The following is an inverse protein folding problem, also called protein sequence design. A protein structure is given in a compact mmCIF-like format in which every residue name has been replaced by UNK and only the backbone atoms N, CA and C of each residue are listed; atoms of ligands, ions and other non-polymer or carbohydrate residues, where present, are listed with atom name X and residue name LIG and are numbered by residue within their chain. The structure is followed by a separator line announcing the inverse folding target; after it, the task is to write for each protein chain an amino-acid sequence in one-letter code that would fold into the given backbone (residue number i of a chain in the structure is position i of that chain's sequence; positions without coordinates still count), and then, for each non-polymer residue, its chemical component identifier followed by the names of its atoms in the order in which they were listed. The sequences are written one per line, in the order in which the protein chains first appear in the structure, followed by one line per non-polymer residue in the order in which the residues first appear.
data_IF_946715083929
#
_entry.id   IF_946715083929
#
_cell.length_a   1.000
_cell.length_b   1.000
_cell.length_c   1.000
_cell.angle_alpha   90.00
_cell.angle_beta   90.00
_cell.angle_gamma   90.00
#
_symmetry.space_group_name_H-M   'P 1'
#
loop_
_entity.id
_entity.type
_entity.pdbx_description
1 polymer ?
#
# COMPACT_ATOMS: atom_id res chain seq x y z
N UNK A 1 -37.77 14.02 75.00
CA UNK A 1 -37.75 14.74 74.06
C UNK A 1 -36.46 14.80 73.41
N UNK A 2 -35.80 13.57 71.93
CA UNK A 2 -34.34 13.27 71.99
C UNK A 2 -34.36 14.21 70.92
N UNK A 3 -33.49 15.28 71.15
CA UNK A 3 -33.07 16.79 70.11
C UNK A 3 -32.26 15.42 69.15
N UNK A 4 -32.61 15.39 67.77
CA UNK A 4 -31.98 14.99 66.35
C UNK A 4 -30.42 15.77 66.24
N UNK A 5 -29.75 15.15 66.05
CA UNK A 5 -28.23 15.89 65.67
C UNK A 5 -28.23 15.74 64.44
N UNK A 6 -28.21 16.80 63.48
CA UNK A 6 -28.83 17.30 62.19
C UNK A 6 -27.15 17.12 61.58
N UNK A 7 -25.70 16.85 62.41
CA UNK A 7 -24.65 17.06 61.31
C UNK A 7 -24.28 14.92 61.45
N UNK A 8 -24.96 14.38 62.59
CA UNK A 8 -24.72 12.80 61.97
C UNK A 8 -26.24 12.19 61.08
N UNK A 9 -26.96 13.09 60.78
CA UNK A 9 -27.46 12.81 59.94
C UNK A 9 -26.94 13.08 58.31
N UNK A 10 -26.16 14.08 58.20
CA UNK A 10 -25.75 14.57 56.97
C UNK A 10 -24.76 13.92 56.67
N UNK A 11 -24.15 13.08 58.08
CA UNK A 11 -22.85 12.40 57.76
C UNK A 11 -23.01 10.86 56.91
N UNK A 12 -24.58 10.78 57.75
CA UNK A 12 -25.24 9.24 57.15
C UNK A 12 -25.34 9.06 55.49
N UNK A 13 -26.05 10.52 54.77
CA UNK A 13 -26.18 10.80 53.96
C UNK A 13 -25.60 11.06 53.27
N UNK A 14 -24.15 11.22 53.57
CA UNK A 14 -23.02 11.23 52.50
C UNK A 14 -22.43 9.96 51.89
N UNK A 15 -22.40 8.81 53.06
CA UNK A 15 -22.10 7.79 53.33
C UNK A 15 -22.85 6.78 52.58
N UNK A 16 -24.25 7.11 52.27
CA UNK A 16 -25.17 6.26 51.60
C UNK A 16 -25.12 6.48 50.03
N UNK A 17 -24.60 8.01 49.94
CA UNK A 17 -24.37 8.28 48.37
C UNK A 17 -23.15 8.23 47.92
N UNK A 18 -22.18 7.68 49.00
CA UNK A 18 -20.86 6.79 47.84
C UNK A 18 -20.23 5.58 47.45
N UNK A 19 -21.92 4.99 47.93
CA UNK A 19 -22.05 3.66 47.25
C UNK A 19 -22.90 2.91 45.70
N UNK A 20 -23.13 4.14 44.74
CA UNK A 20 -23.44 3.86 43.26
C UNK A 20 -21.91 3.31 43.16
N UNK A 21 -22.01 2.07 42.31
CA UNK A 21 -21.36 1.46 41.29
C UNK A 21 -21.30 1.90 40.12
N UNK A 22 -19.91 2.56 40.12
CA UNK A 22 -20.08 3.29 38.59
C UNK A 22 -19.62 1.96 37.68
N UNK A 23 -21.12 1.38 37.04
CA UNK A 23 -21.23 1.01 35.89
C UNK A 23 -20.85 1.46 34.90
N UNK A 24 -20.12 0.49 34.34
CA UNK A 24 -18.86 0.58 33.19
C UNK A 24 -19.72 1.09 31.95
N UNK A 25 -19.73 2.11 31.27
CA UNK A 25 -20.41 2.92 30.29
C UNK A 25 -19.21 2.02 29.09
N UNK A 26 -18.55 1.25 29.17
CA UNK A 26 -17.91 0.16 27.86
C UNK A 26 -18.78 -0.81 27.18
N UNK A 27 -20.15 -0.71 27.02
CA UNK A 27 -20.93 -2.28 26.48
C UNK A 27 -20.79 -1.83 25.30
N UNK A 28 -21.50 -0.97 24.47
CA UNK A 28 -20.99 -1.37 23.20
C UNK A 28 -20.57 -0.48 22.60
N UNK A 29 -19.33 -0.38 21.70
CA UNK A 29 -19.05 0.89 21.00
C UNK A 29 -19.28 0.24 19.23
N UNK A 30 -20.38 1.75 18.74
CA UNK A 30 -20.28 0.45 17.20
C UNK A 30 -19.27 0.86 16.19
N UNK A 31 -18.18 1.64 16.32
CA UNK A 31 -16.88 1.46 15.84
C UNK A 31 -16.08 0.32 16.05
N UNK A 32 -16.36 -0.59 16.90
CA UNK A 32 -15.39 -1.48 17.11
C UNK A 32 -15.72 -2.45 15.88
N UNK A 33 -14.89 -2.90 15.35
CA UNK A 33 -15.11 -4.69 14.43
C UNK A 33 -15.78 -5.56 15.03
N UNK A 34 -16.61 -5.99 14.09
CA UNK A 34 -17.04 -7.74 14.68
C UNK A 34 -16.18 -8.45 15.40
N UNK A 35 -16.09 -8.69 16.50
CA UNK A 35 -15.16 -9.72 17.76
C UNK A 35 -13.89 -8.90 17.77
N UNK A 36 -13.62 -8.21 18.32
CA UNK A 36 -12.99 -6.99 18.58
C UNK A 36 -12.73 -7.42 19.88
N UNK A 37 -14.09 -8.11 21.11
CA UNK A 37 -14.27 -8.60 22.35
C UNK A 37 -13.20 -9.75 21.96
N UNK A 38 -12.97 -10.45 20.83
CA UNK A 38 -12.91 -11.91 21.05
C UNK A 38 -11.58 -12.31 21.60
N UNK A 39 -10.78 -13.06 22.73
CA UNK A 39 -9.45 -13.06 22.66
C UNK A 39 -8.53 -13.64 21.32
N UNK A 40 -7.55 -12.51 21.10
CA UNK A 40 -7.11 -12.81 20.12
C UNK A 40 -6.21 -14.29 19.60
N UNK A 41 -6.46 -15.10 18.46
CA UNK A 41 -5.79 -16.23 18.47
C UNK A 41 -4.76 -16.02 18.42
N UNK A 42 -3.97 -17.05 19.63
CA UNK A 42 -2.43 -16.75 19.22
C UNK A 42 -1.40 -16.63 17.68
N UNK A 43 -0.76 -15.29 17.63
CA UNK A 43 -0.46 -15.26 16.41
C UNK A 43 -0.07 -16.54 15.72
N UNK A 44 -0.21 -17.07 14.92
CA UNK A 44 0.28 -18.11 13.74
C UNK A 44 1.32 -17.29 13.28
N UNK A 45 2.61 -18.27 13.38
CA UNK A 45 4.14 -17.77 13.23
C UNK A 45 3.95 -18.32 11.73
N UNK A 46 3.31 -17.02 10.82
CA UNK A 46 3.58 -16.71 9.12
C UNK A 46 4.98 -16.23 9.08
N UNK A 47 5.53 -17.62 7.99
CA UNK A 47 6.77 -17.29 7.89
C UNK A 47 6.66 -16.35 6.93
N UNK A 48 7.76 -14.67 7.10
CA UNK A 48 8.00 -13.49 6.39
C UNK A 48 7.85 -14.56 4.47
N UNK A 49 7.07 -13.82 3.70
CA UNK A 49 7.08 -14.63 2.43
C UNK A 49 8.46 -13.31 2.24
N UNK A 50 9.47 -14.11 1.24
CA UNK A 50 10.66 -13.90 0.93
C UNK A 50 10.07 -12.41 -0.23
N UNK A 51 11.19 -11.06 0.55
CA UNK A 51 10.66 -9.85 -0.58
C UNK A 51 10.69 -10.45 -1.32
N UNK A 52 9.64 -9.75 -2.46
CA UNK A 52 9.98 -9.68 -3.61
C UNK A 52 10.87 -8.94 -4.22
N UNK A 53 11.27 -9.44 -5.64
CA UNK A 53 12.54 -8.57 -6.32
C UNK A 53 12.30 -7.39 -6.74
N UNK A 54 13.32 -6.61 -5.85
CA UNK A 54 13.12 -5.08 -6.58
C UNK A 54 13.20 -5.06 -7.84
N UNK A 55 11.70 -4.38 -8.16
CA UNK A 55 11.24 -3.60 -9.30
C UNK A 55 12.79 -3.25 -10.61
N UNK A 56 12.89 -3.93 -11.75
CA UNK A 56 13.96 -3.27 -12.23
C UNK A 56 13.88 -2.00 -12.74
N UNK A 57 15.02 -1.15 -12.46
CA UNK A 57 15.27 0.16 -12.52
C UNK A 57 14.88 0.42 -14.51
N UNK A 58 13.78 0.90 -14.99
CA UNK A 58 13.19 1.27 -15.99
C UNK A 58 14.21 2.23 -16.20
N UNK A 59 14.74 2.26 -16.96
CA UNK A 59 15.81 3.42 -17.23
C UNK A 59 14.94 4.86 -17.55
N UNK A 60 14.80 5.66 -16.98
CA UNK A 60 13.87 6.79 -17.10
C UNK A 60 14.34 7.98 -17.78
N UNK A 61 15.63 7.88 -18.51
CA UNK A 61 15.79 8.69 -19.35
C UNK A 61 15.90 8.28 -21.09
N UNK A 62 15.30 6.87 -20.77
CA UNK A 62 13.96 6.73 -22.25
C UNK A 62 12.49 6.60 -22.83
N UNK A 63 12.42 7.89 -23.60
CA UNK A 63 11.08 8.06 -24.11
C UNK A 63 10.67 7.09 -25.52
N UNK A 64 9.36 6.26 -25.53
CA UNK A 64 9.24 5.67 -25.99
C UNK A 64 8.51 7.05 -27.25
N UNK A 65 8.07 7.14 -28.38
CA UNK A 65 7.66 8.25 -28.89
C UNK A 65 6.80 8.24 -30.29
N UNK A 66 7.12 6.40 -30.53
CA UNK A 66 6.10 5.92 -31.47
C UNK A 66 6.27 4.99 -31.67
N UNK A 67 5.38 4.05 -32.30
CA UNK A 67 5.13 2.64 -32.57
C UNK A 67 5.11 2.74 -34.44
N UNK A 68 5.56 1.59 -35.39
CA UNK A 68 4.41 1.75 -36.24
C UNK A 68 4.82 0.28 -36.90
N UNK A 69 3.72 0.18 -37.73
CA UNK A 69 3.83 -1.80 -37.58
C UNK A 69 3.91 -1.82 -39.88
N UNK A 70 5.33 -2.09 -39.95
CA UNK A 70 5.32 -2.28 -42.11
C UNK A 70 5.56 -3.16 -41.84
N UNK A 71 5.35 -4.10 -42.88
CA UNK A 71 5.37 -5.54 -43.67
C UNK A 71 5.42 -6.63 -42.69
N UNK A 72 4.39 -6.54 -41.61
CA UNK A 72 4.63 -7.55 -40.64
C UNK A 72 5.93 -7.50 -39.78
N UNK A 73 6.45 -6.38 -39.86
CA UNK A 73 7.58 -5.95 -38.88
C UNK A 73 7.12 -4.45 -37.62
N UNK A 74 7.41 -5.09 -36.41
CA UNK A 74 7.32 -3.80 -35.26
C UNK A 74 7.99 -3.05 -35.31
N UNK A 75 8.87 -1.61 -35.61
CA UNK A 75 9.03 -0.98 -35.68
C UNK A 75 8.48 0.16 -34.25
N UNK A 76 10.11 0.69 -33.30
CA UNK A 76 9.60 1.42 -32.30
C UNK A 76 10.65 2.23 -32.11
N UNK A 77 10.31 3.89 -31.88
CA UNK A 77 11.15 5.21 -32.17
C UNK A 77 11.51 5.33 -30.61
N UNK A 78 12.50 5.29 -29.90
CA UNK A 78 13.13 5.60 -28.73
C UNK A 78 13.90 6.44 -28.76
N UNK A 79 13.79 7.41 -27.71
CA UNK A 79 14.23 8.44 -27.84
C UNK A 79 15.24 8.35 -26.50
N UNK A 80 16.71 8.64 -26.22
CA UNK A 80 17.55 8.77 -25.12
C UNK A 80 17.38 10.31 -24.96
N UNK A 81 16.95 10.73 -23.86
CA UNK A 81 17.09 12.09 -23.19
C UNK A 81 18.35 12.58 -22.61
N UNK A 82 19.31 11.75 -22.41
CA UNK A 82 20.93 12.12 -21.74
C UNK A 82 21.54 12.45 -23.49
N UNK A 83 21.55 12.01 -24.61
CA UNK A 83 22.32 11.85 -25.78
C UNK A 83 21.19 13.05 -26.83
N UNK A 84 19.96 12.85 -26.44
CA UNK A 84 19.07 13.70 -26.95
C UNK A 84 19.05 13.22 -28.43
N UNK A 85 19.17 11.87 -28.65
CA UNK A 85 19.42 11.09 -29.89
C UNK A 85 17.95 10.22 -29.71
N UNK A 86 16.82 10.15 -30.74
CA UNK A 86 16.36 9.05 -31.48
C UNK A 86 16.84 8.02 -32.26
N UNK A 87 15.83 7.04 -32.03
CA UNK A 87 16.56 5.73 -32.49
C UNK A 87 15.32 4.80 -33.00
N UNK A 88 15.26 4.16 -34.22
CA UNK A 88 14.58 3.52 -34.64
C UNK A 88 14.86 2.02 -34.50
N UNK A 89 13.97 0.84 -33.75
CA UNK A 89 14.67 -0.18 -33.50
C UNK A 89 13.26 -1.19 -33.80
N UNK A 90 13.80 -2.47 -33.81
CA UNK A 90 12.79 -3.02 -34.26
C UNK A 90 12.73 -4.29 -33.21
N UNK A 91 11.93 -5.90 -32.89
CA UNK A 91 12.17 -6.48 -32.05
C UNK A 91 13.70 -7.70 -32.33
N UNK A 92 13.76 -7.85 -31.21
CA UNK A 92 15.46 -8.18 -31.77
C UNK A 92 16.75 -7.83 -31.92
N UNK A 93 16.02 -6.70 -31.88
CA UNK A 93 17.57 -5.48 -32.53
C UNK A 93 18.13 -4.85 -30.95
N UNK A 94 19.97 -5.52 -30.51
CA UNK A 94 20.28 -4.98 -29.79
C UNK A 94 21.16 -3.68 -30.23
N UNK A 95 20.61 -2.18 -30.00
CA UNK A 95 21.54 -1.01 -29.66
C UNK A 95 22.24 -0.76 -29.00
N UNK A 96 23.67 -1.15 -29.44
CA UNK A 96 24.73 -0.96 -28.35
C UNK A 96 25.08 0.07 -28.15
N UNK A 97 25.01 1.29 -29.20
CA UNK A 97 25.13 2.69 -29.14
C UNK A 97 24.63 3.04 -27.87
N UNK A 98 23.01 2.67 -27.07
CA UNK A 98 22.18 3.23 -26.21
C UNK A 98 22.40 2.30 -25.57
N UNK A 99 22.84 0.75 -25.15
CA UNK A 99 23.25 -0.13 -24.42
C UNK A 99 21.86 -0.59 -24.02
N UNK A 100 20.40 -0.44 -25.19
CA UNK A 100 18.93 -0.75 -24.91
C UNK A 100 19.17 -1.66 -25.85
N UNK A 101 18.27 -2.99 -25.44
CA UNK A 101 18.09 -4.32 -26.81
C UNK A 101 16.31 -4.41 -26.36
N UNK A 102 15.62 -4.57 -27.63
CA UNK A 102 13.93 -4.83 -27.91
C UNK A 102 13.62 -6.25 -27.07
N UNK A 103 13.34 -6.47 -25.81
CA UNK A 103 12.74 -8.08 -26.11
C UNK A 103 11.78 -8.17 -26.21
N UNK A 104 11.27 -7.92 -26.08
CA UNK A 104 9.75 -8.55 -26.72
C UNK A 104 8.40 -7.08 -26.71
N UNK A 105 7.69 -7.32 -27.62
CA UNK A 105 6.62 -6.11 -27.18
C UNK A 105 5.22 -7.36 -27.56
N UNK A 106 3.79 -6.74 -26.45
CA UNK A 106 2.82 -7.32 -26.65
C UNK A 106 2.09 -6.20 -27.55
N UNK A 107 1.47 -6.91 -28.05
CA UNK A 107 0.37 -6.20 -29.05
C UNK A 107 -1.10 -6.05 -28.58
N UNK A 108 -1.22 -7.03 -27.84
CA UNK A 108 -2.34 -6.78 -27.21
C UNK A 108 -2.86 -5.66 -25.94
N UNK A 109 -1.79 -5.65 -25.06
CA UNK A 109 -1.88 -4.63 -23.89
C UNK A 109 -0.24 -3.57 -24.29
N UNK A 110 -0.19 -3.18 -25.69
CA UNK A 110 0.86 -2.14 -26.31
C UNK A 110 1.98 -2.10 -25.22
N UNK A 111 2.61 -3.15 -24.79
CA UNK A 111 3.49 -3.35 -23.95
C UNK A 111 5.16 -3.59 -24.44
N UNK A 112 6.30 -2.57 -24.46
CA UNK A 112 6.93 -2.40 -25.52
C UNK A 112 8.27 -3.16 -23.60
N UNK A 113 8.63 -4.11 -23.58
CA UNK A 113 9.87 -4.76 -23.12
C UNK A 113 11.43 -4.05 -23.23
N UNK A 114 12.00 -3.52 -22.87
CA UNK A 114 13.51 -3.06 -23.45
C UNK A 114 14.30 -3.50 -22.12
N UNK A 115 15.37 -3.97 -22.64
CA UNK A 115 16.64 -4.69 -21.75
C UNK A 115 17.95 -3.79 -21.96
N UNK A 116 18.04 -3.37 -20.47
CA UNK A 116 19.22 -2.44 -20.53
C UNK A 116 18.64 -0.96 -21.07
N UNK A 117 19.68 -0.43 -20.34
CA UNK A 117 19.28 1.45 -19.87
C UNK A 117 19.56 1.59 -18.57
#
# INVERSE_FOLDING_TARGET
MNKRNPFLDLLTFCLLFSLVPASSVAQDNPFLPPGAKAARPAPTVVKPATPAPPPKPVNPNLELRGIFRYRDVWHFSVHDKVKNKGYWVTEGDALSEAGIEVESFDDENEVLQLKGG
#
